data_IF_724610268104
#
_entry.id   IF_724610268104
#
_cell.length_a   1.000
_cell.length_b   1.000
_cell.length_c   1.000
_cell.angle_alpha   90.00
_cell.angle_beta   90.00
_cell.angle_gamma   90.00
#
_symmetry.space_group_name_H-M   'P 1'
#
loop_
_entity.id
_entity.type
_entity.pdbx_description
1 polymer ?
#
# COMPACT_ATOMS: atom_id res chain seq x y z
N UNK A 1 -1.88 8.24 2.93
CA UNK A 1 -2.30 7.59 4.58
C UNK A 1 -1.01 7.36 5.36
N UNK A 2 0.38 7.17 4.97
CA UNK A 2 1.05 6.99 5.65
C UNK A 2 1.91 8.58 6.06
N UNK A 3 1.03 9.62 5.35
CA UNK A 3 1.38 11.00 5.25
C UNK A 3 0.90 11.58 6.79
N UNK A 4 -0.21 10.84 6.73
CA UNK A 4 -1.12 10.90 7.99
C UNK A 4 -0.96 11.10 8.80
N UNK A 5 -0.30 9.32 9.09
CA UNK A 5 0.07 8.63 10.51
C UNK A 5 1.41 9.44 10.45
N UNK A 6 2.49 9.59 9.82
CA UNK A 6 3.56 10.38 10.13
C UNK A 6 3.09 11.68 10.74
N UNK A 7 2.41 12.13 9.79
CA UNK A 7 1.72 14.22 10.08
C UNK A 7 0.97 13.85 11.37
N UNK A 8 0.17 12.85 11.68
CA UNK A 8 -0.23 12.59 12.96
C UNK A 8 0.86 12.26 14.56
N UNK A 9 1.88 11.36 13.93
CA UNK A 9 2.80 11.06 14.67
C UNK A 9 3.68 12.85 15.24
N UNK A 10 4.16 13.32 13.82
CA UNK A 10 5.10 14.31 14.05
C UNK A 10 4.27 15.46 14.79
N UNK A 11 2.39 15.87 14.39
CA UNK A 11 2.01 16.92 14.90
C UNK A 11 1.15 16.49 16.73
N UNK A 12 1.52 15.36 17.41
CA UNK A 12 1.36 14.90 18.55
C UNK A 12 2.85 15.53 19.68
N UNK A 13 3.89 14.91 18.67
CA UNK A 13 5.53 15.68 18.99
C UNK A 13 5.21 16.86 18.93
N UNK A 14 5.54 17.63 17.92
CA UNK A 14 5.73 18.79 17.80
C UNK A 14 4.76 19.87 18.69
N UNK A 15 3.26 19.47 18.27
CA UNK A 15 1.99 20.38 19.02
C UNK A 15 1.68 20.17 20.46
N UNK A 16 2.11 18.99 21.09
CA UNK A 16 1.70 19.03 22.37
C UNK A 16 2.96 18.55 22.91
N UNK A 17 3.97 18.23 22.70
CA UNK A 17 5.46 17.88 23.08
C UNK A 17 5.24 16.74 24.11
N UNK A 18 4.07 15.86 23.66
CA UNK A 18 3.66 14.28 24.76
C UNK A 18 4.46 13.37 23.74
N UNK A 19 5.70 13.18 24.26
CA UNK A 19 6.21 11.74 23.52
C UNK A 19 5.95 10.48 24.47
N UNK A 20 4.76 10.31 23.63
CA UNK A 20 3.83 9.28 24.20
C UNK A 20 4.16 8.04 23.74
N UNK A 21 5.26 8.03 22.60
CA UNK A 21 6.50 7.08 22.20
C UNK A 21 7.56 6.39 23.07
N UNK A 22 7.91 7.69 23.96
CA UNK A 22 8.85 7.85 24.91
C UNK A 22 8.43 7.25 26.80
N UNK A 23 6.89 6.82 26.31
CA UNK A 23 6.45 7.09 27.64
C UNK A 23 6.76 5.16 27.74
N UNK A 24 6.22 4.08 27.03
CA UNK A 24 6.30 2.48 27.20
C UNK A 24 6.90 2.05 25.95
N UNK A 25 7.72 1.33 26.33
CA UNK A 25 8.32 0.04 25.36
C UNK A 25 7.03 -0.45 24.67
N UNK A 26 6.12 -0.87 24.99
CA UNK A 26 5.11 -1.38 24.17
C UNK A 26 4.91 -0.41 23.65
N UNK A 27 4.16 0.61 23.48
CA UNK A 27 3.75 1.65 22.65
C UNK A 27 4.16 1.97 21.80
N UNK A 28 5.70 2.22 22.28
CA UNK A 28 6.26 2.54 20.42
C UNK A 28 6.51 0.98 19.72
N UNK A 29 6.74 0.00 20.27
CA UNK A 29 6.45 -1.13 19.65
C UNK A 29 5.22 -1.50 18.25
N UNK A 30 4.21 -1.15 19.04
CA UNK A 30 3.22 -1.09 18.61
C UNK A 30 2.82 0.04 17.53
N UNK A 31 3.11 1.08 17.63
CA UNK A 31 3.37 2.08 16.90
C UNK A 31 4.31 2.64 15.45
N UNK A 32 5.58 1.82 15.88
CA UNK A 32 6.13 1.66 14.51
C UNK A 32 5.85 0.43 13.59
N UNK A 33 5.13 -0.36 14.50
CA UNK A 33 4.80 -1.63 13.72
C UNK A 33 3.50 -1.14 13.16
N UNK A 34 2.43 -0.37 13.32
CA UNK A 34 1.21 -0.33 12.74
C UNK A 34 1.91 1.12 11.63
N UNK A 35 2.32 1.64 11.74
CA UNK A 35 3.52 2.54 10.69
C UNK A 35 3.95 2.32 9.67
N UNK A 36 4.57 1.10 9.92
CA UNK A 36 5.45 0.11 8.54
C UNK A 36 4.16 -0.83 7.99
N UNK A 37 3.14 -0.81 8.84
CA UNK A 37 2.72 -2.30 8.63
C UNK A 37 0.94 -1.14 7.50
N UNK A 38 0.55 0.10 7.93
CA UNK A 38 -0.04 1.11 6.97
C UNK A 38 0.74 1.67 5.62
N UNK A 39 1.76 1.37 5.85
CA UNK A 39 2.71 2.33 4.92
C UNK A 39 2.71 0.96 3.72
N UNK A 40 2.81 -0.30 3.98
CA UNK A 40 2.72 -0.96 3.28
C UNK A 40 1.40 -1.60 2.40
N UNK A 41 0.63 -1.86 3.07
CA UNK A 41 -0.72 -2.45 2.56
C UNK A 41 -1.22 -1.53 1.80
N UNK A 42 -0.88 0.56 1.64
CA UNK A 42 -2.15 1.05 1.05
C UNK A 42 -1.55 0.88 -0.51
N UNK A 43 -0.61 1.03 -1.19
CA UNK A 43 0.06 0.88 -2.14
C UNK A 43 -0.38 -0.66 -2.53
N UNK A 44 -0.05 -1.58 -1.61
CA UNK A 44 -0.57 -3.02 -2.46
C UNK A 44 -1.87 -3.23 -2.65
N UNK A 45 -3.32 -2.53 -1.44
CA UNK A 45 -4.69 -2.67 -1.93
C UNK A 45 -4.96 -1.62 -3.19
N UNK A 46 -3.97 -0.65 -3.31
CA UNK A 46 -4.44 0.23 -4.73
C UNK A 46 -4.25 -0.25 -5.74
N UNK A 47 -3.08 -0.52 -5.73
CA UNK A 47 -3.10 -2.01 -6.92
C UNK A 47 -3.19 -3.17 -7.01
N UNK A 48 -4.38 -3.80 -6.26
CA UNK A 48 -5.55 -4.68 -6.49
C UNK A 48 -6.42 -4.44 -6.71
N UNK A 49 -6.69 -2.92 -6.49
CA UNK A 49 -7.45 -2.18 -6.92
C UNK A 49 -7.79 -1.58 -8.38
N UNK A 50 -6.05 -1.26 -8.91
CA UNK A 50 -6.38 -0.94 -9.98
C UNK A 50 -6.35 -2.14 -10.94
N UNK A 51 -6.21 -3.42 -10.26
CA UNK A 51 -6.29 -4.36 -11.41
C UNK A 51 -7.52 -5.18 -11.54
N UNK A 52 -8.35 -4.69 -10.46
CA UNK A 52 -9.75 -5.01 -10.69
C UNK A 52 -10.67 -4.03 -11.71
N UNK A 53 -10.33 -2.88 -11.71
CA UNK A 53 -10.64 -1.87 -12.52
C UNK A 53 -10.50 -2.66 -14.09
N UNK A 54 -9.46 -2.83 -14.11
CA UNK A 54 -8.90 -3.11 -15.17
C UNK A 54 -9.54 -4.63 -15.82
N UNK A 55 -9.56 -5.30 -15.23
CA UNK A 55 -10.40 -6.84 -15.18
C UNK A 55 -11.99 -6.54 -15.39
N UNK A 56 -12.58 -5.63 -15.06
CA UNK A 56 -13.84 -5.30 -15.14
C UNK A 56 -13.70 -4.20 -17.04
N UNK A 57 -13.02 -3.83 -16.86
CA UNK A 57 -13.01 -2.86 -18.07
C UNK A 57 -12.67 -3.64 -19.19
N UNK A 58 -12.07 -5.21 -19.28
CA UNK A 58 -11.83 -6.02 -20.49
C UNK A 58 -13.26 -7.06 -21.23
N UNK A 59 -13.48 -6.69 -22.47
CA UNK A 59 -14.15 -7.32 -22.84
C UNK A 59 -14.76 -8.95 -22.89
N UNK A 60 -14.02 -9.82 -22.53
CA UNK A 60 -14.31 -11.08 -21.54
C UNK A 60 -15.75 -11.36 -20.49
N UNK A 61 -16.32 -11.36 -21.35
CA UNK A 61 -17.86 -11.61 -20.07
C UNK A 61 -18.05 -12.51 -18.80
N UNK A 62 -17.90 -13.87 -19.12
CA UNK A 62 -18.22 -15.02 -19.03
C UNK A 62 -16.46 -15.39 -17.83
N UNK A 63 -15.97 -14.82 -17.77
CA UNK A 63 -14.79 -14.36 -16.83
C UNK A 63 -14.54 -13.55 -15.91
N UNK A 64 -15.55 -12.71 -15.76
CA UNK A 64 -15.65 -11.21 -15.76
C UNK A 64 -16.44 -10.99 -14.15
N UNK A 65 -17.36 -11.92 -14.31
CA UNK A 65 -18.30 -11.81 -13.34
C UNK A 65 -18.43 -12.83 -11.84
N UNK A 66 -17.47 -13.69 -12.10
CA UNK A 66 -18.13 -14.75 -11.17
C UNK A 66 -16.30 -14.85 -9.98
N UNK A 67 -15.20 -14.50 -10.61
CA UNK A 67 -13.79 -14.51 -9.98
C UNK A 67 -13.25 -13.21 -9.70
N UNK A 68 -14.21 -12.02 -10.27
CA UNK A 68 -13.07 -11.30 -9.32
C UNK A 68 -13.30 -10.54 -7.78
N UNK A 69 -14.59 -10.84 -7.68
CA UNK A 69 -14.40 -10.46 -5.70
C UNK A 69 -14.57 -11.70 -5.15
N UNK A 70 -14.48 -12.79 -5.25
CA UNK A 70 -14.26 -13.94 -4.03
C UNK A 70 -12.56 -14.08 -4.40
N UNK A 71 -11.85 -13.99 -5.30
CA UNK A 71 -10.38 -13.64 -5.71
C UNK A 71 -9.92 -12.45 -5.21
N UNK A 72 -10.31 -11.20 -5.29
CA UNK A 72 -10.27 -10.08 -4.78
C UNK A 72 -10.00 -10.43 -3.34
N UNK A 73 -10.78 -10.38 -2.79
CA UNK A 73 -11.03 -10.54 -1.10
C UNK A 73 -9.91 -11.59 -0.68
N UNK A 74 -9.72 -12.86 -0.93
CA UNK A 74 -8.78 -13.96 -1.01
C UNK A 74 -7.47 -13.09 -0.99
N UNK A 75 -7.42 -12.33 -2.26
CA UNK A 75 -5.93 -11.60 -2.25
C UNK A 75 -5.58 -10.55 -1.70
N UNK A 76 -6.27 -10.07 -1.35
CA UNK A 76 -6.04 -9.26 -0.17
C UNK A 76 -6.29 -9.66 1.28
N UNK A 77 -6.45 -10.45 1.65
CA UNK A 77 -6.46 -11.00 2.73
C UNK A 77 -5.27 -11.74 2.96
N UNK A 78 -4.79 -12.84 1.85
CA UNK A 78 -3.36 -13.23 1.95
C UNK A 78 -2.32 -12.70 1.79
N UNK A 79 -2.28 -11.42 1.15
CA UNK A 79 -1.79 -10.42 0.91
C UNK A 79 -1.17 -9.68 2.35
N UNK A 80 -2.69 -9.52 3.39
CA UNK A 80 -2.55 -8.79 4.46
C UNK A 80 -2.07 -9.69 5.56
N UNK A 81 -2.12 -11.00 5.25
CA UNK A 81 -1.76 -11.84 6.43
C UNK A 81 -0.15 -11.97 6.37
N UNK A 82 0.51 -12.08 4.87
CA UNK A 82 1.49 -12.00 4.55
C UNK A 82 2.80 -10.96 5.09
N UNK A 83 1.85 -9.57 5.07
CA UNK A 83 2.71 -8.34 5.26
C UNK A 83 2.66 -8.25 7.34
N UNK A 84 1.67 -8.84 7.71
CA UNK A 84 1.44 -8.92 8.88
C UNK A 84 2.40 -9.70 9.54
N UNK A 85 2.79 -11.39 9.07
CA UNK A 85 4.05 -12.06 9.58
C UNK A 85 5.23 -11.17 9.16
N UNK A 86 5.64 -11.22 7.88
CA UNK A 86 6.45 -10.42 7.51
C UNK A 86 7.50 -9.10 8.76
N UNK A 87 6.39 -8.35 8.98
CA UNK A 87 6.71 -7.37 9.93
C UNK A 87 6.50 -7.46 11.37
N UNK A 88 6.30 -9.31 11.60
CA UNK A 88 6.88 -8.94 13.31
C UNK A 88 8.41 -8.96 13.90
N UNK A 89 9.47 -9.06 13.49
CA UNK A 89 10.66 -8.81 13.23
C UNK A 89 10.55 -7.47 14.23
N UNK A 90 9.71 -6.50 13.53
CA UNK A 90 9.92 -5.00 13.98
C UNK A 90 9.35 -5.25 15.81
N UNK A 91 8.68 -5.73 15.80
CA UNK A 91 8.52 -5.95 17.88
C UNK A 91 9.62 -6.25 18.28
N UNK A 92 10.27 -7.26 17.67
CA UNK A 92 11.58 -7.74 18.63
C UNK A 92 12.58 -7.06 18.64
N UNK A 93 13.02 -6.35 17.15
CA UNK A 93 13.91 -5.24 17.26
C UNK A 93 13.79 -3.77 17.66
N UNK A 94 12.55 -3.27 17.93
CA UNK A 94 12.60 -1.98 18.10
C UNK A 94 12.19 -2.29 20.04
N UNK A 95 13.51 -1.09 20.29
CA UNK A 95 13.48 -0.73 22.07
C UNK A 95 13.71 0.74 22.20
N UNK A 96 12.95 0.81 23.09
CA UNK A 96 13.93 2.26 23.58
C UNK A 96 15.58 2.05 24.05
N UNK A 97 16.13 3.29 23.21
CA UNK A 97 17.27 3.52 23.69
C UNK A 97 17.59 4.70 23.98
N UNK A 98 18.15 4.70 25.43
CA UNK A 98 18.96 5.90 25.95
C UNK A 98 20.10 6.90 24.93
N UNK A 99 19.80 7.94 24.45
CA UNK A 99 20.46 8.43 24.13
C UNK A 99 21.25 9.39 24.82
N UNK A 100 20.89 9.63 25.90
CA UNK A 100 21.46 10.90 27.01
C UNK A 100 21.15 10.27 28.46
N UNK A 101 21.76 10.45 29.55
CA UNK A 101 20.99 10.68 30.47
C UNK A 101 19.94 10.86 31.12
N UNK A 102 18.75 10.59 30.96
CA UNK A 102 17.44 10.75 31.25
C UNK A 102 16.41 11.00 29.63
N UNK A 103 16.94 10.56 28.67
CA UNK A 103 16.61 10.75 27.40
C UNK A 103 16.41 9.81 26.86
N UNK A 104 15.31 9.18 26.96
CA UNK A 104 14.79 7.95 25.63
C UNK A 104 14.76 8.53 24.85
N UNK A 105 15.12 7.42 23.75
CA UNK A 105 14.11 7.63 22.48
C UNK A 105 13.42 6.21 21.89
N UNK A 106 13.20 6.39 21.32
CA UNK A 106 12.62 5.03 20.50
C UNK A 106 12.69 4.91 19.02
N UNK A 107 13.76 3.87 19.15
CA UNK A 107 14.54 3.64 17.56
C UNK A 107 15.16 2.06 17.61
N UNK A 108 15.45 1.56 16.34
CA UNK A 108 15.71 0.51 16.25
C UNK A 108 16.95 0.21 16.36
N UNK A 109 17.12 -1.18 16.88
CA UNK A 109 18.87 -1.47 17.06
C UNK A 109 19.28 -1.35 16.16
N UNK A 110 20.75 -0.71 16.46
CA UNK A 110 21.72 0.70 15.64
C UNK A 110 22.43 -0.62 15.08
N UNK A 111 22.48 -1.78 15.05
CA UNK A 111 23.63 -2.66 14.44
C UNK A 111 23.01 -2.17 12.62
N UNK A 112 23.94 -2.45 12.26
CA UNK A 112 24.18 -1.31 10.91
C UNK A 112 23.62 -2.36 9.50
N UNK A 113 23.72 -4.13 9.95
CA UNK A 113 23.28 -4.51 9.03
C UNK A 113 21.77 -5.21 9.06
N UNK A 114 21.44 -4.70 10.18
CA UNK A 114 19.92 -4.93 10.19
C UNK A 114 19.04 -3.35 9.36
N UNK A 115 19.55 -2.51 9.76
CA UNK A 115 19.13 -0.94 9.12
C UNK A 115 19.21 -0.99 8.00
N UNK A 116 20.71 -1.48 7.03
CA UNK A 116 20.92 -1.85 5.99
C UNK A 116 20.06 -2.82 5.11
N UNK A 117 19.65 -3.82 6.12
CA UNK A 117 18.54 -4.88 5.06
C UNK A 117 17.23 -4.08 5.20
N UNK A 118 16.75 -3.73 6.08
CA UNK A 118 15.36 -2.91 6.11
C UNK A 118 15.46 -1.98 5.26
N UNK A 119 16.40 -1.26 4.88
CA UNK A 119 16.50 0.23 3.82
C UNK A 119 16.06 -0.31 2.50
N UNK A 120 17.26 -1.19 2.08
CA UNK A 120 16.95 -2.38 0.99
C UNK A 120 15.96 -2.93 0.95
N UNK A 121 14.96 -3.62 1.22
CA UNK A 121 13.78 -3.72 1.11
C UNK A 121 12.75 -3.09 1.06
N UNK A 122 12.87 -2.12 1.99
CA UNK A 122 12.09 -0.77 1.96
C UNK A 122 11.80 -0.03 0.02
N UNK A 123 13.46 0.49 -0.05
CA UNK A 123 13.36 0.74 -1.47
C UNK A 123 13.21 -0.40 -2.22
N UNK A 124 13.43 -1.15 -2.36
CA UNK A 124 13.15 -2.09 -3.62
C UNK A 124 11.57 -2.49 -3.56
N UNK A 125 10.89 -2.76 -2.38
CA UNK A 125 9.63 -2.69 -2.45
C UNK A 125 8.80 -1.39 -3.19
N UNK A 126 8.97 -0.13 -2.53
CA UNK A 126 8.45 1.32 -2.99
C UNK A 126 9.10 1.12 -4.70
N UNK A 127 10.47 0.97 -5.64
CA UNK A 127 10.49 0.90 -6.82
C UNK A 127 9.66 -0.04 -7.51
N UNK A 128 9.56 -1.11 -6.78
CA UNK A 128 8.26 -2.05 -7.57
C UNK A 128 7.10 -1.52 -8.02
N UNK A 129 6.46 -0.43 -6.03
CA UNK A 129 5.06 -0.60 -6.11
C UNK A 129 5.01 0.67 -7.91
N UNK A 130 6.22 1.41 -7.48
CA UNK A 130 6.23 2.98 -8.35
C UNK A 130 5.59 1.95 -10.15
N UNK A 131 6.66 1.34 -10.40
CA UNK A 131 7.03 0.74 -11.55
C UNK A 131 5.41 -0.35 -12.30
N UNK A 132 4.92 -1.34 -10.96
CA UNK A 132 3.61 -1.70 -11.66
C UNK A 132 2.44 -0.51 -11.46
N UNK A 133 2.35 0.36 -10.72
CA UNK A 133 1.29 1.98 -11.15
C UNK A 133 1.60 2.09 -12.51
N UNK A 134 3.30 2.29 -13.06
CA UNK A 134 3.17 3.13 -14.42
C UNK A 134 2.78 1.91 -15.17
N UNK A 135 2.93 0.96 -15.35
CA UNK A 135 2.64 0.03 -16.05
C UNK A 135 0.84 -0.15 -16.08
N UNK A 136 0.47 -0.37 -15.25
CA UNK A 136 -1.32 -0.54 -14.88
C UNK A 136 -1.33 0.78 -15.27
N UNK A 137 -1.11 2.24 -15.21
CA UNK A 137 -1.44 3.51 -15.54
C UNK A 137 -1.78 3.52 -17.51
N UNK A 138 -0.56 2.96 -18.03
CA UNK A 138 -0.33 2.43 -19.37
C UNK A 138 -1.30 1.84 -19.69
N UNK A 139 -1.51 0.70 -18.94
CA UNK A 139 -2.55 -0.24 -20.05
C UNK A 139 -3.69 0.49 -19.93
N UNK A 140 -4.56 0.93 -19.04
CA UNK A 140 -5.46 1.70 -18.58
C UNK A 140 -5.65 2.88 -19.98
N UNK A 141 -4.48 3.45 -19.39
CA UNK A 141 -4.88 4.27 -20.70
C UNK A 141 -4.97 3.89 -22.61
N UNK A 142 -4.72 2.64 -23.02
CA UNK A 142 -4.61 2.23 -23.80
C UNK A 142 -5.82 1.33 -24.13
N UNK A 143 -6.33 0.54 -22.84
CA UNK A 143 -7.97 0.29 -23.18
C UNK A 143 -8.49 1.41 -23.26
N UNK A 144 -8.96 2.99 -22.55
CA UNK A 144 -9.65 3.44 -22.60
C UNK A 144 -9.37 4.19 -24.21
N UNK A 145 -8.62 4.12 -24.89
CA UNK A 145 -8.51 4.48 -26.24
C UNK A 145 -9.04 3.52 -27.35
N UNK A 146 -8.92 2.43 -27.21
CA UNK A 146 -8.95 1.26 -27.92
C UNK A 146 -10.89 1.33 -27.86
N UNK A 147 -11.46 1.50 -26.20
CA UNK A 147 -12.61 1.84 -26.74
C UNK A 147 -13.48 2.96 -27.13
N UNK A 148 -12.44 3.84 -27.58
CA UNK A 148 -12.88 5.59 -27.86
C UNK A 148 -12.74 5.38 -29.42
N UNK A 149 -12.27 3.78 -29.70
CA UNK A 149 -11.95 4.05 -31.45
C UNK A 149 -13.19 3.18 -31.86
N UNK A 150 -13.95 2.41 -31.12
CA UNK A 150 -15.06 1.47 -31.46
C UNK A 150 -16.62 2.30 -31.21
N UNK A 151 -16.70 3.10 -30.63
CA UNK A 151 -18.50 3.65 -30.65
C UNK A 151 -18.90 4.91 -31.63
N UNK A 152 -18.28 4.87 -32.61
CA UNK A 152 -18.77 5.99 -33.66
C UNK A 152 -19.37 4.85 -35.36
N UNK A 153 -18.71 3.44 -34.98
CA UNK A 153 -19.64 3.08 -36.55
C UNK A 153 -20.50 1.77 -35.70
N UNK A 154 -20.91 1.55 -34.46
CA UNK A 154 -22.06 0.92 -34.16
C UNK A 154 -23.47 1.97 -34.15
N UNK A 155 -22.69 3.19 -33.14
CA UNK A 155 -24.09 4.06 -33.05
C UNK A 155 -24.91 4.45 -34.28
N UNK A 156 -24.22 4.07 -35.60
CA UNK A 156 -24.84 4.69 -36.96
C UNK A 156 -25.64 3.23 -36.99
N UNK A 157 -24.91 2.32 -37.01
CA UNK A 157 -25.76 1.18 -37.33
C UNK A 157 -27.08 0.88 -36.59
N UNK A 158 -26.89 1.18 -34.90
CA UNK A 158 -28.29 0.93 -34.48
C UNK A 158 -29.45 2.15 -34.77
N UNK A 159 -28.96 3.33 -35.29
CA UNK A 159 -30.29 4.05 -35.92
C UNK A 159 -30.69 4.38 -37.49
N UNK A 160 -30.08 3.30 -38.18
CA UNK A 160 -30.31 3.07 -39.33
C UNK A 160 -31.51 1.59 -39.19
N UNK A 161 -31.73 1.03 -38.53
CA UNK A 161 -32.49 -0.08 -37.96
C UNK A 161 -34.35 -0.01 -38.00
N UNK A 162 -34.28 1.12 -37.25
CA UNK A 162 -35.16 1.97 -36.39
C UNK A 162 -36.31 2.39 -37.63
N UNK A 163 -35.79 2.32 -38.88
CA UNK A 163 -36.73 2.99 -39.93
C UNK A 163 -37.56 2.06 -40.37
#
# INVERSE_FOLDING_TARGET
>A
MYLNSTILGTALINGFNINAQNSSVILCKLFFYVALLSSTLLPTVLILASIDRLLISSQNVETRLYSSKRLAYFSISVSTFFWVIFHIHILIKVNLQEIFSSQYVCDYDQSSFYVDSISYFLMSFNTLVCWTMIILSIIVFKNIRHIRIFPRHQRNQIRSMTK
#
